data_IF_375532475774
#
_entry.id   IF_375532475774
#
_cell.length_a   1.000
_cell.length_b   1.000
_cell.length_c   1.000
_cell.angle_alpha   90.00
_cell.angle_beta   90.00
_cell.angle_gamma   90.00
#
_symmetry.space_group_name_H-M   'P 1'
#
loop_
_entity.id
_entity.type
_entity.pdbx_description
1 polymer ?
#
# COMPACT_ATOMS: atom_id res chain seq x y z
N UNK A 1 1.75 -47.01 -21.12
CA UNK A 1 2.66 -46.97 -20.31
C UNK A 1 2.79 -45.38 -19.72
N UNK A 2 2.84 -45.53 -18.46
CA UNK A 2 2.40 -44.52 -17.78
C UNK A 2 1.93 -42.73 -17.84
N UNK A 3 0.85 -43.13 -17.47
CA UNK A 3 0.16 -41.65 -16.29
C UNK A 3 1.00 -40.73 -15.33
N UNK A 4 0.90 -39.75 -15.22
CA UNK A 4 0.47 -39.15 -13.89
C UNK A 4 0.71 -37.80 -13.91
N UNK A 5 -0.32 -37.06 -13.19
CA UNK A 5 -0.32 -36.57 -11.69
C UNK A 5 -1.81 -36.37 -10.95
N UNK A 6 -2.17 -37.12 -10.02
CA UNK A 6 -2.76 -37.19 -8.68
C UNK A 6 -3.29 -35.54 -8.25
N UNK A 7 -4.43 -34.80 -8.43
CA UNK A 7 -4.95 -33.98 -8.01
C UNK A 7 -5.70 -34.64 -6.18
N UNK A 8 -4.85 -33.63 -5.12
CA UNK A 8 -5.60 -34.30 -3.68
C UNK A 8 -6.69 -33.53 -3.61
N UNK A 9 -8.05 -34.53 -3.40
CA UNK A 9 -9.02 -33.75 -3.11
C UNK A 9 -8.95 -34.21 -1.22
N UNK A 10 -8.78 -33.20 -0.74
CA UNK A 10 -9.34 -33.55 1.11
C UNK A 10 -10.74 -32.46 1.15
N UNK A 11 -12.07 -33.03 1.05
CA UNK A 11 -12.59 -33.29 2.79
C UNK A 11 -13.02 -32.09 3.27
N UNK A 12 -14.02 -31.74 2.79
CA UNK A 12 -15.05 -30.68 3.48
C UNK A 12 -15.61 -31.84 4.49
N UNK A 13 -15.98 -31.86 5.83
CA UNK A 13 -17.06 -31.99 6.56
C UNK A 13 -16.50 -31.20 7.91
N UNK A 14 -17.63 -30.25 8.23
CA UNK A 14 -18.08 -30.00 9.79
C UNK A 14 -19.69 -29.51 9.16
N UNK A 15 -20.39 -30.28 9.86
CA UNK A 15 -21.63 -29.89 10.27
C UNK A 15 -21.86 -28.70 11.68
N UNK A 16 -22.59 -27.99 12.27
CA UNK A 16 -22.90 -27.64 13.50
C UNK A 16 -23.65 -26.82 13.50
N UNK A 17 -25.19 -27.48 14.61
CA UNK A 17 -26.27 -26.94 14.91
C UNK A 17 -26.56 -25.47 14.95
N UNK A 18 -27.87 -25.33 15.14
CA UNK A 18 -28.85 -24.02 15.09
C UNK A 18 -28.94 -23.54 16.33
N UNK A 19 -29.16 -22.07 15.70
CA UNK A 19 -30.40 -20.73 17.10
C UNK A 19 -29.58 -20.89 18.14
N UNK A 20 -30.18 -20.10 19.26
CA UNK A 20 -30.52 -18.19 18.98
C UNK A 20 -30.25 -17.42 19.85
N UNK A 21 -29.56 -16.51 19.87
CA UNK A 21 -29.90 -15.32 21.01
C UNK A 21 -29.85 -13.78 20.81
N UNK A 22 -30.93 -13.30 20.92
CA UNK A 22 -30.96 -11.70 21.19
C UNK A 22 -30.13 -11.30 22.27
N UNK A 23 -29.14 -10.03 22.18
CA UNK A 23 -29.14 -9.18 22.97
C UNK A 23 -28.53 -7.99 22.77
N UNK A 24 -29.33 -6.73 22.56
CA UNK A 24 -29.21 -5.47 22.41
C UNK A 24 -28.52 -5.25 24.12
N UNK A 25 -26.97 -4.38 23.55
CA UNK A 25 -26.10 -3.67 24.40
C UNK A 25 -26.07 -2.22 24.08
N UNK A 26 -26.43 -1.09 23.93
CA UNK A 26 -25.59 -0.23 23.23
C UNK A 26 -24.78 0.37 23.98
N UNK A 27 -23.74 0.42 23.37
CA UNK A 27 -22.30 1.07 23.82
C UNK A 27 -21.60 1.93 22.74
N UNK A 28 -21.84 3.34 23.34
CA UNK A 28 -21.33 4.57 21.90
C UNK A 28 -20.15 3.78 21.72
N UNK A 29 -20.09 4.58 20.41
CA UNK A 29 -19.27 4.33 19.20
C UNK A 29 -18.25 5.86 19.86
N UNK A 30 -17.33 5.00 20.84
CA UNK A 30 -16.06 6.03 21.34
C UNK A 30 -15.61 6.56 19.76
N UNK A 31 -15.20 7.58 19.92
CA UNK A 31 -14.32 8.02 18.96
C UNK A 31 -13.43 7.68 18.73
N UNK A 32 -13.36 6.68 17.43
CA UNK A 32 -12.01 6.22 17.14
C UNK A 32 -11.52 7.64 16.26
N UNK A 33 -10.25 7.95 17.27
CA UNK A 33 -9.42 8.79 17.16
C UNK A 33 -8.97 8.10 16.03
N UNK A 34 -9.13 9.05 14.48
CA UNK A 34 -8.71 8.16 12.84
C UNK A 34 -7.09 8.09 12.99
N UNK A 35 -6.69 6.81 13.66
CA UNK A 35 -5.69 6.75 13.34
C UNK A 35 -4.74 7.20 12.21
N UNK A 36 -3.97 8.30 12.17
CA UNK A 36 -3.12 8.19 11.48
C UNK A 36 -2.72 7.33 10.66
N UNK A 37 -2.92 6.68 9.25
CA UNK A 37 -2.30 5.53 8.76
C UNK A 37 -0.84 5.82 8.84
N UNK A 38 -0.11 4.66 9.39
CA UNK A 38 1.06 4.70 9.77
C UNK A 38 1.65 4.54 8.07
N UNK A 39 2.34 4.80 7.60
CA UNK A 39 3.24 4.49 6.60
C UNK A 39 4.25 3.23 6.98
N UNK A 40 3.85 2.18 6.32
CA UNK A 40 4.43 0.92 6.24
C UNK A 40 5.87 1.42 5.67
N UNK A 41 6.95 1.18 5.74
CA UNK A 41 8.01 1.34 5.53
C UNK A 41 8.72 0.10 4.53
N UNK A 42 8.23 -0.91 5.24
CA UNK A 42 8.26 -1.88 4.81
C UNK A 42 7.76 -2.67 3.51
N UNK A 43 6.83 -2.07 2.80
CA UNK A 43 5.99 -2.32 1.72
C UNK A 43 6.53 -1.32 0.96
N UNK A 44 7.18 -0.25 1.27
CA UNK A 44 7.98 0.84 0.33
C UNK A 44 9.16 0.44 0.07
N UNK A 45 10.00 0.04 0.83
CA UNK A 45 11.35 -0.96 0.55
C UNK A 45 11.07 -1.98 -0.76
N UNK A 46 9.88 -3.19 -0.26
CA UNK A 46 9.51 -4.06 -1.08
C UNK A 46 9.43 -3.84 -2.10
N UNK A 47 8.65 -3.03 -2.21
CA UNK A 47 8.05 -1.96 -4.00
C UNK A 47 9.17 -1.49 -4.65
N UNK A 48 10.17 -0.81 -4.06
CA UNK A 48 11.11 -0.11 -4.51
C UNK A 48 11.84 -1.66 -5.29
N UNK A 49 12.53 -2.77 -3.93
CA UNK A 49 13.29 -2.96 -4.53
C UNK A 49 12.55 -4.44 -5.52
N UNK A 50 11.35 -4.96 -5.66
CA UNK A 50 10.74 -5.62 -6.89
C UNK A 50 10.91 -4.64 -7.97
N UNK A 51 11.06 -3.31 -7.95
CA UNK A 51 10.87 -2.69 -9.62
C UNK A 51 12.49 -2.69 -9.62
N UNK A 52 13.44 -2.30 -8.65
CA UNK A 52 15.11 -2.35 -9.44
C UNK A 52 15.36 -3.81 -9.71
N UNK A 53 14.99 -5.05 -9.58
CA UNK A 53 14.72 -6.70 -9.75
C UNK A 53 14.28 -6.36 -11.24
N UNK A 54 12.92 -6.13 -11.56
CA UNK A 54 12.59 -6.03 -12.52
C UNK A 54 13.00 -5.08 -14.31
N UNK A 55 13.46 -4.27 -13.40
CA UNK A 55 14.33 -3.44 -14.49
C UNK A 55 15.25 -4.27 -14.88
N UNK A 56 16.97 -4.88 -14.29
CA UNK A 56 17.72 -5.89 -13.88
C UNK A 56 17.38 -7.17 -14.84
N UNK A 57 16.48 -7.55 -14.28
CA UNK A 57 15.88 -8.72 -15.39
C UNK A 57 15.55 -8.68 -16.49
N UNK A 58 14.74 -7.42 -17.05
CA UNK A 58 14.31 -7.03 -18.29
C UNK A 58 16.08 -7.12 -19.19
N UNK A 59 16.61 -6.13 -18.19
CA UNK A 59 18.35 -5.61 -19.12
C UNK A 59 19.18 -7.14 -19.30
N UNK A 60 19.06 -7.65 -18.23
CA UNK A 60 19.95 -9.45 -18.35
C UNK A 60 19.33 -10.52 -19.80
N UNK A 61 17.45 -10.04 -19.85
CA UNK A 61 17.03 -10.55 -21.07
C UNK A 61 17.25 -10.21 -22.20
N UNK A 62 17.44 -8.65 -22.28
CA UNK A 62 17.46 -8.04 -23.35
C UNK A 62 18.92 -8.84 -24.07
N UNK A 63 20.10 -8.54 -23.46
CA UNK A 63 21.30 -9.29 -23.64
C UNK A 63 21.58 -10.19 -24.49
N UNK A 64 20.68 -11.24 -23.57
CA UNK A 64 20.51 -12.72 -24.14
C UNK A 64 19.60 -13.06 -25.46
N UNK A 65 18.78 -12.43 -25.68
CA UNK A 65 17.48 -12.43 -26.40
C UNK A 65 18.10 -12.59 -28.20
N UNK A 66 18.06 -13.60 -29.16
CA UNK A 66 18.47 -13.04 -30.11
C UNK A 66 17.89 -12.52 -31.02
N UNK A 67 16.52 -11.92 -30.68
CA UNK A 67 15.69 -11.29 -31.69
C UNK A 67 16.07 -9.52 -31.07
N UNK A 68 16.08 -8.91 -32.31
CA UNK A 68 16.65 -7.31 -32.12
C UNK A 68 15.36 -6.26 -31.57
N UNK A 69 14.24 -7.04 -31.95
CA UNK A 69 12.95 -6.60 -31.88
C UNK A 69 12.25 -6.32 -30.46
N UNK A 70 12.90 -7.76 -29.74
CA UNK A 70 12.15 -8.19 -28.26
C UNK A 70 13.31 -7.72 -27.48
N UNK A 71 14.38 -7.63 -27.77
CA UNK A 71 15.56 -6.83 -27.67
C UNK A 71 15.29 -5.77 -26.82
N UNK A 72 15.21 -4.99 -28.11
CA UNK A 72 14.53 -3.78 -27.96
C UNK A 72 13.69 -3.24 -27.00
N UNK A 73 12.91 -3.67 -27.18
CA UNK A 73 10.89 -3.36 -26.33
C UNK A 73 11.76 -4.26 -25.03
N UNK A 74 12.60 -4.90 -24.06
CA UNK A 74 13.16 -4.99 -22.91
C UNK A 74 13.51 -3.88 -22.70
N UNK A 75 14.96 -3.43 -23.19
CA UNK A 75 15.26 -2.09 -22.90
C UNK A 75 14.80 -0.96 -22.95
N UNK A 76 14.09 -0.50 -23.69
CA UNK A 76 12.89 0.61 -23.82
C UNK A 76 12.32 0.39 -22.45
N UNK A 77 11.24 -1.07 -21.63
CA UNK A 77 10.73 -0.91 -20.47
C UNK A 77 11.74 -0.91 -19.69
N UNK A 78 13.24 -1.74 -19.27
CA UNK A 78 13.78 -0.75 -18.12
C UNK A 78 14.22 0.77 -18.32
N UNK A 79 14.47 0.84 -19.36
CA UNK A 79 14.68 2.50 -19.49
C UNK A 79 13.58 3.29 -18.97
N UNK A 80 12.18 2.56 -19.20
CA UNK A 80 10.91 3.48 -19.00
C UNK A 80 10.80 3.68 -17.93
N UNK A 81 10.70 2.51 -17.12
CA UNK A 81 10.33 2.06 -15.51
C UNK A 81 11.53 2.82 -14.94
N UNK A 82 13.00 2.74 -14.93
CA UNK A 82 14.21 3.64 -14.71
C UNK A 82 13.91 5.33 -14.65
N UNK A 83 13.36 5.52 -15.52
CA UNK A 83 13.35 6.86 -15.55
C UNK A 83 11.89 7.42 -14.87
N UNK A 84 10.76 6.63 -14.77
CA UNK A 84 10.08 6.88 -14.10
C UNK A 84 10.63 6.91 -12.48
N UNK A 85 11.23 6.39 -11.82
CA UNK A 85 11.84 5.67 -10.95
C UNK A 85 12.57 7.40 -10.30
N UNK A 86 13.48 7.62 -11.33
CA UNK A 86 14.16 9.09 -11.25
C UNK A 86 13.28 10.17 -11.09
N UNK A 87 12.44 10.05 -11.68
CA UNK A 87 11.14 11.26 -11.72
C UNK A 87 10.94 11.29 -10.37
N UNK A 88 10.44 10.14 -9.59
CA UNK A 88 9.39 9.81 -8.16
C UNK A 88 10.46 10.20 -7.67
N UNK A 89 11.90 9.96 -7.57
CA UNK A 89 12.92 10.91 -6.23
C UNK A 89 13.45 12.20 -6.58
N UNK A 90 13.46 12.67 -7.86
CA UNK A 90 13.36 13.95 -7.67
C UNK A 90 12.37 14.92 -7.55
N UNK A 91 11.47 14.34 -7.37
CA UNK A 91 10.20 15.26 -6.63
C UNK A 91 10.01 14.85 -5.40
N UNK A 92 10.75 14.19 -4.62
CA UNK A 92 10.98 13.82 -3.64
C UNK A 92 10.44 15.06 -2.27
N UNK A 93 10.97 16.26 -2.34
CA UNK A 93 11.13 17.26 -1.69
C UNK A 93 9.64 17.64 -1.40
N UNK A 94 9.53 17.91 -3.37
CA UNK A 94 8.24 18.82 -3.45
C UNK A 94 7.02 18.30 -3.02
N UNK A 95 7.23 16.83 -2.96
CA UNK A 95 5.75 15.48 -2.35
C UNK A 95 6.16 15.53 -1.11
N UNK A 96 6.96 15.86 -0.35
CA UNK A 96 7.41 16.28 1.12
C UNK A 96 6.63 16.92 1.67
N UNK A 97 7.07 18.18 1.11
CA UNK A 97 6.28 19.75 1.46
C UNK A 97 4.98 19.71 1.48
N UNK A 98 4.27 18.77 0.27
CA UNK A 98 2.87 19.23 0.19
C UNK A 98 2.22 17.94 0.99
N UNK A 99 2.66 17.07 1.34
CA UNK A 99 2.41 16.36 2.43
C UNK A 99 2.30 16.82 3.56
N UNK A 100 3.27 17.66 4.18
CA UNK A 100 3.64 18.50 5.38
C UNK A 100 2.22 19.37 6.01
N UNK A 101 2.18 20.02 4.44
CA UNK A 101 1.08 21.47 4.21
C UNK A 101 0.02 20.36 4.40
N UNK A 102 -0.29 19.54 3.93
CA UNK A 102 -1.81 18.67 4.02
C UNK A 102 -1.86 18.09 5.42
N UNK A 103 -1.08 17.82 5.96
CA UNK A 103 -0.97 17.29 7.48
C UNK A 103 -1.65 18.43 8.38
N UNK A 104 -0.65 19.64 8.34
CA UNK A 104 -1.18 20.51 9.49
C UNK A 104 -2.33 21.07 8.72
N UNK A 105 -2.78 21.16 8.21
CA UNK A 105 -4.36 21.85 7.28
C UNK A 105 -5.57 20.38 8.28
N UNK A 106 -5.17 18.95 8.46
CA UNK A 106 -6.06 18.39 8.91
C UNK A 106 -6.27 18.38 10.52
N UNK A 107 -4.95 19.37 10.73
CA UNK A 107 -4.25 19.37 12.47
C UNK A 107 -5.81 20.59 13.00
N UNK A 108 -5.80 21.41 12.23
CA UNK A 108 -6.44 22.73 11.90
C UNK A 108 -8.07 22.51 11.96
N UNK A 109 -8.27 21.45 11.14
CA UNK A 109 -9.63 20.96 10.97
C UNK A 109 -10.76 20.25 11.93
N UNK A 110 -9.63 20.43 13.53
CA UNK A 110 -10.56 19.43 14.73
C UNK A 110 -10.78 20.81 15.59
N UNK A 111 -11.96 21.17 15.34
CA UNK A 111 -12.87 22.71 15.56
C UNK A 111 -12.78 22.31 17.30
N UNK A 112 -12.80 21.08 17.83
CA UNK A 112 -13.20 20.77 19.33
C UNK A 112 -12.17 21.40 20.18
N UNK A 113 -10.68 21.73 19.74
CA UNK A 113 -9.35 22.03 20.20
C UNK A 113 -9.95 23.89 20.67
N UNK A 114 -9.98 24.27 19.63
CA UNK A 114 -10.28 25.53 19.71
C UNK A 114 -11.03 26.25 20.72
N UNK A 115 -12.21 26.08 21.39
CA UNK A 115 -13.43 26.21 22.21
C UNK A 115 -12.84 26.08 23.44
N UNK A 116 -12.27 25.43 24.15
CA UNK A 116 -11.50 25.24 25.61
C UNK A 116 -10.67 26.11 25.85
N UNK A 117 -10.03 26.55 24.73
CA UNK A 117 -8.77 27.69 25.55
C UNK A 117 -9.67 29.47 25.83
N UNK A 118 -10.46 29.46 24.95
CA UNK A 118 -11.38 30.90 25.53
C UNK A 118 -11.76 30.86 26.49
N UNK A 119 -12.48 29.88 26.81
CA UNK A 119 -13.45 29.60 28.29
C UNK A 119 -12.79 29.87 29.55
N UNK A 120 -11.35 29.59 29.72
CA UNK A 120 -10.64 29.53 30.85
C UNK A 120 -10.32 30.89 30.70
N UNK A 121 -10.27 32.03 30.33
CA UNK A 121 -10.12 33.46 30.21
C UNK A 121 -11.17 34.41 30.66
N UNK A 122 -12.39 33.83 30.91
CA UNK A 122 -13.23 34.40 31.41
C UNK A 122 -14.36 34.47 32.77
N UNK A 123 -13.35 33.66 33.89
CA UNK A 123 -13.68 33.71 35.12
C UNK A 123 -12.96 34.23 35.98
#
# INVERSE_FOLDING_TARGET
MTQGIKTYQMAKDEATAALPSDRSSGEESDGSKKATPNFNRYLYDNFLSNLENQIESWDRSAVRDPNPEVAHALWLKAEGLGYALRLLYAFEPEFRELVECASLVAEIKDPDSTVQHLERKSS
#
